data_IF_058299932600
#
_entry.id   IF_058299932600
#
_cell.length_a   1.000
_cell.length_b   1.000
_cell.length_c   1.000
_cell.angle_alpha   90.00
_cell.angle_beta   90.00
_cell.angle_gamma   90.00
#
_symmetry.space_group_name_H-M   'P 1'
#
loop_
_entity.id
_entity.type
_entity.pdbx_description
1 polymer ?
#
# COMPACT_ATOMS: atom_id res chain seq x y z
N UNK A 1 13.96 8.81 -4.86
CA UNK A 1 13.49 8.01 -5.50
C UNK A 1 13.45 6.59 -4.61
N UNK A 2 12.08 5.56 -4.68
CA UNK A 2 12.92 4.47 -4.64
C UNK A 2 12.15 3.00 -5.10
N UNK A 3 12.78 1.94 -5.22
CA UNK A 3 12.54 0.70 -5.96
C UNK A 3 11.46 -0.25 -4.88
N UNK A 4 9.32 -0.32 -5.83
CA UNK A 4 8.78 -1.31 -5.17
C UNK A 4 9.23 -2.36 -5.06
N UNK A 5 9.32 -3.49 -3.80
CA UNK A 5 9.53 -4.67 -3.71
C UNK A 5 8.12 -5.41 -4.14
N UNK A 6 7.30 -5.03 -4.72
CA UNK A 6 6.08 -5.70 -5.39
C UNK A 6 6.57 -5.81 -6.75
N UNK A 7 5.75 -4.51 -7.44
CA UNK A 7 6.05 -4.23 -8.62
C UNK A 7 7.58 -4.07 -9.15
N UNK A 8 8.47 -3.62 -8.88
CA UNK A 8 10.08 -3.20 -8.99
C UNK A 8 9.75 -1.97 -9.66
N UNK A 9 8.93 -1.36 -9.77
CA UNK A 9 8.90 0.13 -10.31
C UNK A 9 9.42 1.22 -9.57
N UNK A 10 10.19 2.48 -10.16
CA UNK A 10 10.44 3.32 -9.12
C UNK A 10 9.36 4.50 -9.10
N UNK A 11 9.52 5.06 -8.19
CA UNK A 11 8.68 5.82 -7.26
C UNK A 11 9.47 6.75 -6.39
N UNK A 12 8.70 7.65 -6.59
CA UNK A 12 8.67 8.57 -5.73
C UNK A 12 8.26 9.01 -4.71
N UNK A 13 8.94 9.09 -3.37
CA UNK A 13 7.95 9.17 -1.83
C UNK A 13 7.70 10.14 -1.51
N UNK A 14 7.99 11.48 -2.33
CA UNK A 14 7.79 12.83 -1.79
C UNK A 14 6.35 12.93 -2.70
N UNK A 15 5.76 12.62 -3.34
CA UNK A 15 4.90 12.56 -4.50
C UNK A 15 3.45 13.02 -3.08
N UNK A 16 2.84 14.00 -2.76
CA UNK A 16 1.58 13.58 -2.12
C UNK A 16 0.26 12.86 -2.78
N UNK A 17 -0.08 12.55 -1.89
CA UNK A 17 -0.78 10.68 -1.97
C UNK A 17 -2.90 11.20 -1.55
N UNK A 18 -4.05 11.16 -2.42
CA UNK A 18 -4.97 11.94 -2.29
C UNK A 18 -6.18 11.15 -2.33
N UNK A 19 -6.02 9.49 -1.66
CA UNK A 19 -6.54 8.21 -2.00
C UNK A 19 -6.95 7.55 -1.02
N UNK A 20 -8.42 7.70 -0.47
CA UNK A 20 -8.37 6.50 0.35
C UNK A 20 -8.00 4.94 0.68
N UNK A 21 -7.59 4.57 -0.50
CA UNK A 21 -7.07 3.29 -1.02
C UNK A 21 -5.62 3.13 -0.68
N UNK A 22 -5.07 4.44 -0.59
CA UNK A 22 -3.61 4.42 -0.59
C UNK A 22 -3.27 5.12 0.93
N UNK A 23 -4.49 5.30 1.85
CA UNK A 23 -3.92 5.49 3.27
C UNK A 23 -4.50 3.96 4.14
N UNK A 24 -5.25 3.63 3.55
CA UNK A 24 -5.87 1.83 3.72
C UNK A 24 -4.75 1.16 3.15
N UNK A 25 -4.17 1.52 2.32
CA UNK A 25 -2.61 0.70 1.73
C UNK A 25 -1.32 1.03 2.76
N UNK A 26 -1.09 1.93 3.19
CA UNK A 26 -0.50 2.39 3.80
C UNK A 26 -0.56 1.78 5.69
N UNK A 27 -1.58 1.61 5.88
CA UNK A 27 -1.94 0.96 7.24
C UNK A 27 -1.85 -0.42 7.29
N UNK A 28 -2.24 -0.56 6.04
CA UNK A 28 -2.22 -2.19 6.24
C UNK A 28 -0.66 -2.60 5.87
N UNK A 29 0.31 -1.69 5.18
CA UNK A 29 1.52 -1.97 5.40
C UNK A 29 2.54 -1.79 6.64
N UNK A 30 2.32 -0.82 7.52
CA UNK A 30 2.56 -0.94 8.75
C UNK A 30 2.28 -1.83 9.80
N UNK A 31 0.72 -2.18 9.86
CA UNK A 31 -0.05 -2.91 10.95
C UNK A 31 0.21 -3.85 10.43
N UNK A 32 -0.40 -4.87 9.14
CA UNK A 32 -0.25 -6.12 8.91
C UNK A 32 1.13 -6.90 8.34
N UNK A 33 1.72 -6.24 7.20
CA UNK A 33 2.64 -7.26 6.74
C UNK A 33 4.18 -6.60 6.71
N UNK A 34 4.24 -5.10 7.58
CA UNK A 34 5.52 -4.88 8.33
C UNK A 34 6.63 -4.45 7.14
N UNK A 35 5.62 -3.87 5.86
CA UNK A 35 6.72 -3.46 4.52
C UNK A 35 6.66 -2.17 4.24
N UNK A 36 5.91 -1.42 5.74
CA UNK A 36 5.50 0.06 5.33
C UNK A 36 6.84 1.05 4.38
N UNK A 37 6.52 2.04 3.56
CA UNK A 37 7.95 2.53 3.19
C UNK A 37 8.28 1.46 1.66
N UNK A 38 7.93 0.59 1.78
CA UNK A 38 8.75 -0.59 0.42
C UNK A 38 7.84 -0.69 -1.00
N UNK A 39 6.82 0.07 -0.70
CA UNK A 39 5.54 0.00 -1.58
C UNK A 39 5.85 1.16 -2.56
N UNK A 40 5.54 1.38 -3.77
CA UNK A 40 4.79 2.03 -4.63
C UNK A 40 3.33 2.45 -4.20
N UNK A 41 2.84 3.59 -4.54
CA UNK A 41 1.40 4.32 -4.27
C UNK A 41 0.10 2.94 -5.09
N UNK A 42 0.48 2.85 -6.85
CA UNK A 42 -0.16 2.01 -6.73
C UNK A 42 -0.36 0.20 -6.43
N UNK A 43 1.15 0.04 -5.56
CA UNK A 43 0.94 -1.42 -5.18
C UNK A 43 -0.08 -1.16 -3.70
N UNK A 44 0.16 -0.25 -2.76
CA UNK A 44 -0.75 0.39 -1.62
C UNK A 44 -2.19 0.21 -2.00
N UNK A 45 -2.41 0.79 -3.07
CA UNK A 45 -4.59 1.13 -3.25
C UNK A 45 -4.53 -0.49 -3.53
N UNK A 46 -4.21 -1.16 -4.62
CA UNK A 46 -4.46 -2.61 -5.03
C UNK A 46 -4.27 -3.15 -4.01
N UNK A 47 -3.19 -3.41 -2.76
CA UNK A 47 -3.36 -3.77 -2.17
C UNK A 47 -4.70 -3.66 -0.98
N UNK A 48 -4.79 -2.53 -0.54
CA UNK A 48 -5.96 -1.93 0.25
C UNK A 48 -7.48 -2.61 -0.65
N UNK A 49 -7.55 -2.67 -1.67
CA UNK A 49 -8.80 -2.89 -2.58
C UNK A 49 -8.97 -4.89 -2.51
N UNK A 50 -7.36 -5.15 -2.63
CA UNK A 50 -7.90 -6.56 -2.58
C UNK A 50 -8.34 -7.25 -1.32
N UNK A 51 -7.68 -6.07 0.14
CA UNK A 51 -7.75 -6.60 1.22
C UNK A 51 -9.52 -6.27 1.99
N UNK A 52 -9.78 -5.32 1.32
CA UNK A 52 -11.57 -5.47 1.32
C UNK A 52 -12.27 -6.11 0.89
N UNK A 53 -11.60 -6.80 -0.31
CA UNK A 53 -12.51 -8.13 -0.89
C UNK A 53 -12.18 -9.47 -0.52
N UNK A 54 -11.09 -9.89 0.06
CA UNK A 54 -10.44 -11.06 0.70
C UNK A 54 -9.91 -11.42 2.16
N UNK A 55 -9.36 -10.36 2.60
CA UNK A 55 -8.80 -10.50 3.77
C UNK A 55 -10.14 -9.86 4.96
N UNK A 56 -10.96 -10.23 4.85
CA UNK A 56 -12.05 -10.30 6.26
C UNK A 56 -11.61 -10.17 7.62
N UNK A 57 -10.47 -10.56 7.84
CA UNK A 57 -9.24 -10.66 9.21
C UNK A 57 -9.09 -9.11 9.72
N UNK A 58 -8.90 -8.33 8.22
CA UNK A 58 -8.37 -7.20 8.65
C UNK A 58 -9.61 -6.25 8.29
N UNK A 59 -10.52 -6.29 7.85
CA UNK A 59 -11.68 -5.24 7.62
C UNK A 59 -12.73 -5.51 8.82
N UNK A 60 -12.42 -6.03 10.07
CA UNK A 60 -13.38 -5.89 11.18
C UNK A 60 -13.90 -4.63 12.01
#
# INVERSE_FOLDING_TARGET
MKQCSICGADYDETVPLDSVFHEAGAWLAEEVWQDAGQLCPRCLENRAQLAMMYAHDCNQ
#
